data_IF_890236858617
#
_entry.id   IF_890236858617
#
_cell.length_a   1.000
_cell.length_b   1.000
_cell.length_c   1.000
_cell.angle_alpha   90.00
_cell.angle_beta   90.00
_cell.angle_gamma   90.00
#
_symmetry.space_group_name_H-M   'P 1'
#
loop_
_entity.id
_entity.type
_entity.pdbx_description
1 polymer ?
#
# COMPACT_ATOMS: atom_id res chain seq x y z
N UNK A 1 -22.20 11.28 -8.55
CA UNK A 1 -20.90 11.81 -8.29
C UNK A 1 -20.16 11.33 -9.80
N UNK A 2 -19.49 12.25 -10.58
CA UNK A 2 -18.52 12.36 -11.60
C UNK A 2 -17.62 10.93 -11.54
N UNK A 3 -17.52 9.63 -12.22
CA UNK A 3 -16.56 8.81 -11.82
C UNK A 3 -15.52 9.71 -11.94
N UNK A 4 -14.93 10.34 -12.67
CA UNK A 4 -13.44 11.41 -12.70
C UNK A 4 -12.87 11.75 -11.29
N UNK A 5 -13.89 12.27 -10.76
CA UNK A 5 -13.72 12.59 -9.21
C UNK A 5 -13.91 11.37 -8.18
N UNK A 6 -14.46 10.22 -8.31
CA UNK A 6 -14.22 9.28 -8.09
C UNK A 6 -12.35 8.09 -7.98
N UNK A 7 -12.50 8.44 -8.96
CA UNK A 7 -10.18 8.02 -8.67
C UNK A 7 -9.47 8.71 -7.63
N UNK A 8 -8.69 7.82 -7.74
CA UNK A 8 -7.40 8.11 -6.38
C UNK A 8 -6.63 8.81 -6.65
N UNK A 9 -5.16 9.13 -6.14
CA UNK A 9 -4.57 10.51 -6.64
C UNK A 9 -3.44 9.56 -7.39
N UNK A 10 -3.28 8.22 -7.22
CA UNK A 10 -2.34 7.56 -8.22
C UNK A 10 -2.76 7.18 -9.62
N UNK A 11 -3.94 6.50 -9.82
CA UNK A 11 -4.96 6.41 -10.59
C UNK A 11 -5.03 7.98 -11.46
N UNK A 12 -5.44 9.26 -11.30
CA UNK A 12 -5.06 10.62 -11.77
C UNK A 12 -3.80 10.61 -12.30
N UNK A 13 -2.66 10.59 -11.49
CA UNK A 13 -1.06 10.77 -12.35
C UNK A 13 -0.78 9.70 -12.96
N UNK A 14 -1.30 8.53 -13.31
CA UNK A 14 -1.07 7.74 -14.31
C UNK A 14 -2.29 7.70 -16.09
N UNK A 15 -3.20 8.05 -15.56
CA UNK A 15 -4.22 8.89 -16.49
C UNK A 15 -3.30 10.09 -17.03
N UNK A 16 -3.18 11.12 -16.17
CA UNK A 16 -2.25 11.89 -16.71
C UNK A 16 -1.06 11.68 -17.56
N UNK A 17 -0.33 10.84 -16.67
CA UNK A 17 1.30 10.37 -17.40
C UNK A 17 0.76 9.72 -19.04
N UNK A 18 0.07 8.75 -18.99
CA UNK A 18 -0.33 8.22 -20.11
C UNK A 18 -0.80 9.30 -21.71
N UNK A 19 -1.17 10.30 -20.98
CA UNK A 19 -1.34 11.44 -22.00
C UNK A 19 -0.43 12.41 -21.95
N UNK A 20 0.97 12.11 -21.16
CA UNK A 20 2.35 13.13 -21.10
C UNK A 20 1.74 14.50 -20.80
N UNK A 21 0.71 14.66 -19.90
CA UNK A 21 0.21 15.83 -18.74
C UNK A 21 1.13 15.79 -18.03
N UNK A 22 0.76 17.32 -17.43
CA UNK A 22 1.82 16.91 -15.83
C UNK A 22 0.58 16.67 -15.08
N UNK A 23 1.67 15.91 -14.29
CA UNK A 23 1.08 14.61 -12.57
C UNK A 23 1.12 15.77 -11.35
N UNK A 24 2.00 17.15 -11.48
CA UNK A 24 1.83 17.82 -10.26
C UNK A 24 0.82 19.06 -9.71
N UNK A 25 0.64 19.30 -8.91
CA UNK A 25 -0.48 19.53 -8.15
C UNK A 25 -1.92 18.83 -7.23
N UNK A 26 -2.73 19.23 -6.61
CA UNK A 26 -3.51 18.55 -5.81
C UNK A 26 -4.46 17.75 -6.78
N UNK A 27 -5.09 16.92 -5.54
CA UNK A 27 -6.03 16.07 -6.06
C UNK A 27 -7.20 16.65 -7.44
N UNK A 28 -7.68 18.22 -6.89
CA UNK A 28 -8.53 18.55 -7.87
C UNK A 28 -7.92 19.18 -8.86
N UNK A 29 -6.63 19.52 -9.00
CA UNK A 29 -5.91 20.41 -9.98
C UNK A 29 -5.98 18.86 -11.13
N UNK A 30 -5.29 17.89 -10.78
CA UNK A 30 -5.22 16.65 -11.60
C UNK A 30 -6.74 16.29 -12.17
N UNK A 31 -7.72 16.42 -10.96
CA UNK A 31 -9.02 16.04 -11.64
C UNK A 31 -9.28 17.19 -12.93
N UNK A 32 -9.35 18.48 -12.71
CA UNK A 32 -9.30 19.24 -13.56
C UNK A 32 -8.82 19.26 -14.84
N UNK A 33 -7.51 18.66 -14.87
CA UNK A 33 -6.48 18.58 -15.73
C UNK A 33 -6.88 17.39 -16.49
N UNK A 34 -7.45 16.38 -15.67
CA UNK A 34 -7.73 14.85 -16.83
C UNK A 34 -9.57 15.06 -16.92
N UNK A 35 -10.23 16.27 -16.70
CA UNK A 35 -10.98 16.76 -17.30
C UNK A 35 -11.08 17.22 -18.44
N UNK A 36 -10.69 18.56 -18.62
CA UNK A 36 -10.59 18.87 -20.14
C UNK A 36 -9.84 17.93 -20.86
N UNK A 37 -8.27 17.23 -20.96
CA UNK A 37 -7.70 16.22 -21.53
C UNK A 37 -8.70 15.49 -22.34
N UNK A 38 -9.85 14.75 -21.35
CA UNK A 38 -11.18 14.04 -21.92
C UNK A 38 -12.03 14.93 -22.54
N UNK A 39 -12.35 15.90 -22.72
CA UNK A 39 -12.96 16.91 -23.26
C UNK A 39 -12.05 16.97 -24.56
N UNK A 40 -10.97 17.46 -24.71
CA UNK A 40 -10.59 17.82 -26.06
C UNK A 40 -10.09 16.68 -26.69
N UNK A 41 -10.05 15.47 -26.34
CA UNK A 41 -10.26 14.10 -26.57
C UNK A 41 -11.72 13.99 -27.26
N UNK A 42 -12.42 15.07 -27.10
CA UNK A 42 -13.82 14.50 -27.69
C UNK A 42 -14.85 13.21 -26.51
N UNK A 43 -14.31 12.57 -25.47
CA UNK A 43 -15.07 11.96 -24.36
C UNK A 43 -15.32 12.72 -23.07
N UNK A 44 -16.60 11.84 -22.70
CA UNK A 44 -17.29 12.58 -21.95
C UNK A 44 -16.80 11.91 -20.44
N UNK A 45 -16.23 12.80 -19.91
CA UNK A 45 -15.55 13.12 -18.45
C UNK A 45 -16.59 12.17 -17.32
N UNK A 46 -17.20 12.38 -17.56
CA UNK A 46 -18.37 11.32 -17.13
C UNK A 46 -18.73 10.01 -17.28
N UNK A 47 -18.51 9.28 -18.16
CA UNK A 47 -19.02 8.33 -18.62
C UNK A 47 -17.45 7.43 -18.92
N UNK A 48 -16.52 8.35 -19.58
CA UNK A 48 -15.29 7.36 -19.69
C UNK A 48 -14.93 6.31 -18.71
N UNK A 49 -14.60 5.39 -18.85
CA UNK A 49 -14.22 4.23 -18.57
C UNK A 49 -12.52 4.39 -18.16
N UNK A 50 -12.13 4.58 -17.17
CA UNK A 50 -10.43 4.07 -16.66
C UNK A 50 -10.23 2.48 -16.38
N UNK A 51 -9.55 2.17 -17.01
CA UNK A 51 -9.21 0.83 -17.05
C UNK A 51 -8.43 0.47 -15.64
N UNK A 52 -9.27 0.01 -14.91
CA UNK A 52 -8.97 0.00 -13.45
C UNK A 52 -9.92 1.20 -12.14
N UNK A 53 -11.21 1.03 -12.91
CA UNK A 53 -12.22 2.33 -12.38
C UNK A 53 -13.07 1.24 -11.45
N UNK A 54 -13.28 -0.05 -12.20
CA UNK A 54 -14.47 -1.04 -11.93
C UNK A 54 -14.24 -2.22 -10.65
N UNK A 55 -12.11 -2.02 -10.26
CA UNK A 55 -11.41 -2.89 -9.63
C UNK A 55 -10.84 -2.23 -8.69
N UNK A 56 -11.23 -2.01 -7.52
CA UNK A 56 -11.14 -1.96 -5.82
C UNK A 56 -10.73 -0.05 -5.71
N UNK A 57 -12.15 0.58 -5.07
CA UNK A 57 -11.28 1.62 -3.69
C UNK A 57 -10.59 0.40 -2.40
N UNK A 58 -9.91 -0.50 -3.14
CA UNK A 58 -9.07 -1.34 -1.86
C UNK A 58 -7.80 -0.55 -2.24
N UNK A 59 -7.61 0.85 -1.44
CA UNK A 59 -6.03 1.06 -1.24
C UNK A 59 -5.23 -0.83 -0.58
N UNK A 60 -4.79 -1.20 -1.55
CA UNK A 60 -4.13 -2.59 -0.57
C UNK A 60 -3.12 -2.24 0.41
N UNK A 61 -3.56 -1.41 1.18
CA UNK A 61 -3.50 -1.60 2.67
C UNK A 61 -3.78 -3.08 2.53
N UNK A 62 -2.80 -4.11 2.23
CA UNK A 62 -3.52 -5.26 2.09
C UNK A 62 -3.89 -5.58 3.37
N UNK A 63 -5.17 -6.00 3.22
CA UNK A 63 -6.26 -6.80 4.22
C UNK A 63 -5.59 -7.83 4.94
N UNK A 64 -4.82 -7.40 6.28
CA UNK A 64 -4.37 -8.92 6.92
C UNK A 64 -5.53 -9.10 7.62
N UNK A 65 -5.89 -10.57 7.58
CA UNK A 65 -6.90 -10.69 7.93
C UNK A 65 -6.55 -11.16 9.05
N UNK A 66 -7.38 -11.36 10.53
CA UNK A 66 -7.00 -11.70 11.63
C UNK A 66 -6.13 -12.67 12.09
N UNK A 67 -6.84 -13.89 11.05
CA UNK A 67 -5.40 -15.10 10.65
C UNK A 67 -4.25 -14.77 10.58
N UNK A 68 -4.18 -13.83 10.01
CA UNK A 68 -2.59 -13.73 9.20
C UNK A 68 -1.85 -12.51 10.20
N UNK A 69 -2.53 -12.55 11.05
CA UNK A 69 -2.69 -10.95 12.15
C UNK A 69 -2.04 -12.33 13.38
N UNK A 70 -2.83 -13.79 13.48
CA UNK A 70 -2.21 -14.37 14.53
C UNK A 70 -1.17 -14.99 14.14
N UNK A 71 -0.92 -15.79 12.88
CA UNK A 71 -0.05 -16.21 12.34
C UNK A 71 1.26 -15.51 12.43
N UNK A 72 1.14 -14.39 11.79
CA UNK A 72 2.68 -13.22 12.03
C UNK A 72 3.07 -12.91 13.75
N UNK A 73 2.09 -12.87 14.32
CA UNK A 73 2.53 -12.62 16.06
C UNK A 73 2.88 -14.40 16.81
N UNK A 74 2.29 -15.24 16.38
CA UNK A 74 2.68 -16.80 16.45
C UNK A 74 4.46 -16.81 16.23
N UNK A 75 5.10 -16.67 14.70
CA UNK A 75 5.97 -16.46 14.71
C UNK A 75 6.85 -15.90 15.20
N UNK A 76 6.55 -14.61 15.45
CA UNK A 76 7.42 -13.91 16.74
C UNK A 76 7.85 -14.23 17.60
N UNK A 77 6.79 -15.04 18.36
CA UNK A 77 6.48 -15.47 19.86
C UNK A 77 7.25 -16.57 19.61
N UNK A 78 7.39 -17.09 18.76
CA UNK A 78 8.12 -18.61 19.15
C UNK A 78 9.86 -18.34 18.37
N UNK A 79 9.94 -17.19 17.63
CA UNK A 79 11.49 -16.94 17.40
C UNK A 79 12.11 -15.69 19.01
N UNK A 80 11.06 -15.21 19.70
CA UNK A 80 11.63 -14.46 20.68
C UNK A 80 11.84 -15.73 21.71
N UNK A 81 11.11 -16.97 22.02
CA UNK A 81 11.06 -17.90 23.11
C UNK A 81 12.59 -18.53 23.19
N UNK A 82 13.33 -18.66 21.72
CA UNK A 82 14.44 -19.64 21.43
C UNK A 82 15.23 -18.66 21.46
N UNK A 83 15.75 -17.36 20.65
CA UNK A 83 16.53 -16.49 21.35
C UNK A 83 17.09 -16.52 22.99
N UNK A 84 15.71 -16.30 23.60
CA UNK A 84 15.66 -16.23 25.34
C UNK A 84 16.59 -17.70 26.22
N UNK A 85 15.97 -18.83 25.65
CA UNK A 85 16.54 -19.92 25.87
C UNK A 85 18.46 -20.09 25.44
N UNK A 86 18.69 -19.90 24.28
CA UNK A 86 20.26 -19.71 23.89
C UNK A 86 20.33 -18.90 24.50
N UNK A 87 20.29 -17.61 25.33
CA UNK A 87 20.95 -16.68 25.95
C UNK A 87 21.50 -17.07 27.15
N UNK A 88 20.13 -17.56 27.75
CA UNK A 88 20.64 -17.99 29.23
C UNK A 88 21.22 -19.27 29.37
N UNK A 89 21.35 -20.52 27.72
CA UNK A 89 22.24 -21.55 28.11
C UNK A 89 23.95 -20.96 28.21
N UNK A 90 24.10 -20.03 27.14
CA UNK A 90 25.41 -19.31 26.95
C UNK A 90 25.89 -18.57 28.25
N UNK A 91 25.12 -18.10 28.86
CA UNK A 91 25.29 -17.14 30.63
C UNK A 91 25.40 -17.92 31.43
N UNK A 92 25.43 -19.06 31.59
CA UNK A 92 25.45 -20.99 32.56
C UNK A 92 26.38 -21.21 31.88
N UNK A 93 27.01 -21.43 30.56
CA UNK A 93 28.11 -21.56 30.60
C UNK A 93 29.54 -20.78 30.81
N UNK A 94 29.00 -20.03 30.71
CA UNK A 94 30.53 -18.58 30.71
C UNK A 94 30.33 -18.54 31.93
N UNK A 95 29.53 -18.20 33.32
CA UNK A 95 29.28 -18.55 34.28
C UNK A 95 30.35 -19.96 35.14
N UNK A 96 30.07 -21.04 34.47
CA UNK A 96 31.04 -22.26 35.01
C UNK A 96 31.98 -22.19 34.60
N UNK A 97 32.26 -21.35 33.11
CA UNK A 97 33.64 -21.25 32.96
C UNK A 97 34.90 -20.31 33.44
N UNK A 98 33.91 -19.41 34.45
CA UNK A 98 34.59 -18.27 35.59
C UNK A 98 34.85 -18.83 37.03
N UNK A 99 34.48 -20.10 36.93
CA UNK A 99 34.37 -20.54 38.80
C UNK A 99 35.09 -22.12 38.17
N UNK A 100 35.72 -22.27 37.36
CA UNK A 100 37.16 -23.03 37.59
C UNK A 100 38.14 -22.15 37.45
#
# INVERSE_FOLDING_TARGET
MSKLCGLNVVQLREELQKRSLVTSGNKEVLVARLREALIDEGKNPDEFKFDGADEDNEISTGTFTTAKMMELLFSMSTEIKQQSERQTEELKQIKEQSER
#
